data_IF_981950596391
#
_entry.id   IF_981950596391
#
_cell.length_a   1.000
_cell.length_b   1.000
_cell.length_c   1.000
_cell.angle_alpha   90.00
_cell.angle_beta   90.00
_cell.angle_gamma   90.00
#
_symmetry.space_group_name_H-M   'P 1'
#
loop_
_entity.id
_entity.type
_entity.pdbx_description
1 polymer ?
#
# COMPACT_ATOMS: atom_id res chain seq x y z
N UNK A 1 17.35 21.62 19.52
CA UNK A 1 16.72 20.38 20.28
C UNK A 1 15.15 20.15 19.82
N UNK A 2 14.95 19.48 18.35
CA UNK A 2 13.54 19.22 18.33
C UNK A 2 13.12 17.94 17.77
N UNK A 3 12.38 17.54 18.44
CA UNK A 3 12.24 15.64 18.70
C UNK A 3 11.44 15.02 17.79
N UNK A 4 12.56 14.45 17.68
CA UNK A 4 12.17 12.85 16.82
C UNK A 4 10.74 12.56 17.55
N UNK A 5 9.47 12.96 17.32
CA UNK A 5 8.20 11.60 17.88
C UNK A 5 8.45 10.51 16.93
N UNK A 6 8.72 9.68 18.32
CA UNK A 6 8.52 8.36 18.06
C UNK A 6 7.06 8.19 17.48
N UNK A 7 6.09 8.32 16.62
CA UNK A 7 5.20 8.44 16.61
C UNK A 7 4.84 6.90 16.07
N UNK A 8 4.37 5.88 17.14
CA UNK A 8 3.98 4.96 16.54
C UNK A 8 2.76 5.21 15.37
N UNK A 9 3.05 4.04 14.53
CA UNK A 9 3.00 3.99 13.41
C UNK A 9 1.08 4.02 13.71
N UNK A 10 0.03 4.86 13.51
CA UNK A 10 -1.49 4.74 13.49
C UNK A 10 -1.88 3.55 12.62
N UNK A 11 -2.10 2.42 13.57
CA UNK A 11 -2.70 1.45 12.92
C UNK A 11 -4.10 1.33 12.49
N UNK A 12 -4.39 1.17 11.18
CA UNK A 12 -6.18 1.83 10.80
C UNK A 12 -6.80 1.30 11.46
N UNK A 13 -8.11 1.53 12.11
CA UNK A 13 -9.39 0.76 12.79
C UNK A 13 -9.32 -0.45 11.59
N UNK A 14 -9.25 -1.68 12.33
CA UNK A 14 -9.65 -3.00 11.25
C UNK A 14 -8.57 -3.82 10.88
N UNK A 15 -7.18 -3.10 10.75
CA UNK A 15 -6.05 -3.46 10.07
C UNK A 15 -5.59 -4.50 11.33
N UNK A 16 -5.18 -5.51 11.46
CA UNK A 16 -4.46 -6.23 12.50
C UNK A 16 -3.09 -5.79 12.77
N UNK A 17 -2.16 -5.12 13.16
CA UNK A 17 -0.89 -5.05 13.28
C UNK A 17 -0.07 -6.08 13.19
N UNK A 18 -0.25 -7.11 13.58
CA UNK A 18 0.35 -8.24 13.58
C UNK A 18 0.01 -8.82 12.00
N UNK A 19 -0.93 -8.63 11.07
CA UNK A 19 -0.88 -8.58 9.73
C UNK A 19 -0.71 -7.57 8.89
N UNK A 20 -0.27 -6.46 9.57
CA UNK A 20 0.56 -5.49 8.70
C UNK A 20 2.00 -5.61 8.99
N UNK A 21 2.52 -6.04 10.49
CA UNK A 21 4.15 -5.96 10.09
C UNK A 21 4.65 -7.42 9.50
N UNK A 22 3.45 -8.54 9.41
CA UNK A 22 3.44 -9.50 8.31
C UNK A 22 3.94 -9.60 7.10
N UNK A 23 2.93 -8.58 6.69
CA UNK A 23 3.04 -7.87 5.41
C UNK A 23 3.82 -7.22 4.89
N UNK A 24 4.43 -6.08 5.84
CA UNK A 24 5.82 -5.49 6.10
C UNK A 24 6.77 -6.45 5.42
N UNK A 25 7.07 -7.32 6.17
CA UNK A 25 8.35 -8.14 6.26
C UNK A 25 8.47 -8.67 5.32
N UNK A 26 7.58 -9.29 4.31
CA UNK A 26 7.26 -10.02 3.21
C UNK A 26 7.09 -9.67 1.70
N UNK A 27 6.59 -8.37 1.36
CA UNK A 27 6.38 -7.89 0.52
C UNK A 27 7.73 -6.82 -0.14
N UNK A 28 8.38 -6.88 -1.13
CA UNK A 28 9.53 -6.07 -1.46
C UNK A 28 9.33 -5.68 -2.99
N UNK A 29 10.22 -4.60 -3.18
CA UNK A 29 9.96 -4.14 -4.24
C UNK A 29 8.37 -3.61 -4.87
N UNK A 30 7.98 -2.74 -3.53
CA UNK A 30 6.23 -3.06 -4.15
C UNK A 30 5.97 -1.36 -4.84
N UNK A 31 5.62 -1.87 -6.61
CA UNK A 31 5.04 -1.00 -7.16
C UNK A 31 3.91 -0.58 -7.86
N UNK A 32 3.26 0.61 -7.52
CA UNK A 32 2.07 1.16 -7.93
C UNK A 32 2.00 1.62 -9.19
N UNK A 33 0.92 1.14 -9.96
CA UNK A 33 0.82 1.92 -11.14
C UNK A 33 -0.72 2.10 -11.32
N UNK A 34 -1.25 3.51 -11.53
CA UNK A 34 -2.46 3.89 -11.49
C UNK A 34 -3.04 4.65 -12.75
N UNK A 35 -3.43 4.08 -13.60
CA UNK A 35 -3.45 4.55 -14.82
C UNK A 35 -5.62 5.02 -14.92
N UNK A 36 -6.04 6.51 -15.10
CA UNK A 36 -7.07 7.03 -14.85
C UNK A 36 -7.38 7.85 -16.09
N UNK A 37 -8.68 7.17 -16.56
CA UNK A 37 -9.15 7.84 -18.02
C UNK A 37 -10.15 9.09 -17.76
N UNK A 38 -9.61 10.20 -18.02
CA UNK A 38 -10.52 11.39 -17.43
C UNK A 38 -11.15 11.98 -18.72
N UNK A 39 -12.23 11.95 -18.81
CA UNK A 39 -13.24 12.76 -20.24
C UNK A 39 -12.59 13.87 -20.32
N UNK A 40 -12.43 14.91 -20.81
CA UNK A 40 -12.34 16.45 -21.43
C UNK A 40 -13.82 16.59 -20.95
N UNK A 41 -14.66 16.30 -21.25
CA UNK A 41 -16.53 16.72 -21.43
C UNK A 41 -16.45 16.33 -19.85
N UNK A 42 -16.73 16.98 -18.54
CA UNK A 42 -17.44 16.44 -16.97
C UNK A 42 -18.76 16.02 -16.92
N UNK A 43 -19.05 15.07 -18.15
CA UNK A 43 -20.24 14.68 -18.26
C UNK A 43 -20.16 12.75 -18.18
N UNK A 44 -19.00 12.26 -17.99
CA UNK A 44 -18.63 11.06 -17.72
C UNK A 44 -17.78 10.45 -16.74
N UNK A 45 -17.74 9.47 -15.82
CA UNK A 45 -17.60 8.78 -14.84
C UNK A 45 -16.17 9.16 -14.75
N UNK A 46 -14.99 9.11 -13.94
CA UNK A 46 -13.82 9.10 -13.95
C UNK A 46 -13.35 7.02 -13.79
N UNK A 47 -12.99 6.68 -14.91
CA UNK A 47 -12.22 5.37 -14.81
C UNK A 47 -11.30 4.67 -15.09
N UNK A 48 -10.40 3.68 -14.65
CA UNK A 48 -9.14 3.84 -14.49
C UNK A 48 -8.78 2.27 -14.42
N UNK A 49 -7.74 1.59 -14.77
CA UNK A 49 -6.71 0.55 -13.84
C UNK A 49 -5.74 0.66 -12.66
N UNK A 50 -5.85 -0.22 -11.57
CA UNK A 50 -4.84 0.12 -10.67
C UNK A 50 -3.62 -1.25 -10.99
N UNK A 51 -2.70 -1.23 -11.51
CA UNK A 51 -2.12 -2.27 -10.66
C UNK A 51 -0.96 -1.89 -9.79
N UNK A 52 -1.16 -3.30 -8.98
CA UNK A 52 -0.02 -3.09 -7.53
C UNK A 52 0.97 -4.31 -8.45
N UNK A 53 2.51 -4.14 -8.62
CA UNK A 53 3.19 -5.36 -8.25
C UNK A 53 4.27 -5.22 -7.10
N UNK A 54 4.34 -6.59 -6.59
CA UNK A 54 5.27 -6.48 -5.89
C UNK A 54 6.24 -8.32 -5.77
N UNK A 55 7.13 -8.01 -5.50
CA UNK A 55 7.74 -9.61 -4.82
C UNK A 55 7.28 -10.01 -3.52
N UNK A 56 6.90 -11.17 -3.69
CA UNK A 56 6.79 -11.95 -2.16
C UNK A 56 7.84 -12.99 -1.82
N UNK A 57 8.77 -12.66 -0.68
CA UNK A 57 9.40 -13.14 -0.07
C UNK A 57 8.91 -14.64 0.38
N UNK A 58 9.21 -16.35 0.20
CA UNK A 58 8.44 -17.31 0.61
C UNK A 58 9.44 -17.57 2.01
N UNK A 59 8.23 -17.74 3.13
CA UNK A 59 9.23 -18.52 4.27
C UNK A 59 9.84 -19.58 3.86
N UNK A 60 10.88 -19.70 4.41
CA UNK A 60 11.51 -21.29 4.41
C UNK A 60 10.88 -21.22 5.75
N UNK A 61 9.82 -22.61 6.02
CA UNK A 61 9.74 -23.10 7.22
C UNK A 61 11.43 -24.17 7.53
N UNK A 62 11.67 -23.72 9.06
CA UNK A 62 12.76 -24.17 9.51
C UNK A 62 12.38 -25.37 10.52
#
# INVERSE_FOLDING_TARGET
>A
MYAQTNEIPLVEDGVSYKLAQYRKSRLKQIHYELNLNISENNLSDIDGTETIRFNITKQFKN
#
